data_IF_350792437311
#
_entry.id   IF_350792437311
#
_cell.length_a   1.000
_cell.length_b   1.000
_cell.length_c   1.000
_cell.angle_alpha   90.00
_cell.angle_beta   90.00
_cell.angle_gamma   90.00
#
_symmetry.space_group_name_H-M   'P 1'
#
loop_
_entity.id
_entity.type
_entity.pdbx_description
1 polymer ?
#
# COMPACT_ATOMS: atom_id res chain seq x y z
N UNK A 1 19.84 26.60 25.97
CA UNK A 1 20.33 26.26 24.82
C UNK A 1 20.12 25.11 24.06
N UNK A 2 20.97 24.22 24.48
CA UNK A 2 20.82 22.84 24.28
C UNK A 2 19.60 21.98 24.14
N UNK A 3 18.84 21.99 25.01
CA UNK A 3 17.85 21.32 25.00
C UNK A 3 16.39 21.78 24.33
N UNK A 4 16.58 23.28 23.75
CA UNK A 4 15.61 23.87 22.47
C UNK A 4 16.19 23.55 21.24
N UNK A 5 17.40 23.89 20.91
CA UNK A 5 17.88 22.85 19.56
C UNK A 5 17.95 21.40 19.91
N UNK A 6 17.83 20.44 20.73
CA UNK A 6 17.50 19.03 20.82
C UNK A 6 16.10 18.78 20.48
N UNK A 7 14.96 19.59 21.19
CA UNK A 7 13.67 19.56 20.60
C UNK A 7 13.17 20.15 19.72
N UNK A 8 13.97 20.71 19.41
CA UNK A 8 13.73 21.41 17.59
C UNK A 8 14.21 20.27 16.56
N UNK A 9 15.50 19.30 16.91
CA UNK A 9 16.04 18.46 16.04
C UNK A 9 15.07 16.96 15.97
N UNK A 10 14.42 17.02 17.43
CA UNK A 10 13.95 15.44 17.51
C UNK A 10 12.49 15.64 16.86
N UNK A 11 11.76 17.30 17.07
CA UNK A 11 10.27 17.10 16.43
C UNK A 11 10.13 17.86 15.05
N UNK A 12 11.76 17.54 14.47
CA UNK A 12 11.79 17.78 12.95
C UNK A 12 11.94 16.50 12.31
N UNK A 13 12.21 15.39 12.73
CA UNK A 13 11.81 13.42 12.92
C UNK A 13 11.04 13.22 12.00
N UNK A 14 9.73 13.37 12.87
CA UNK A 14 8.12 13.16 12.63
C UNK A 14 7.96 13.65 11.55
N UNK A 15 8.20 15.34 10.98
CA UNK A 15 7.81 16.25 10.32
C UNK A 15 8.37 15.43 8.66
N UNK A 16 9.44 15.48 8.37
CA UNK A 16 10.82 14.90 7.77
C UNK A 16 9.49 13.68 7.27
N UNK A 17 9.11 12.49 8.17
CA UNK A 17 8.67 11.55 7.62
C UNK A 17 7.20 11.83 7.16
N UNK A 18 6.23 12.62 8.08
CA UNK A 18 4.87 12.99 7.25
C UNK A 18 5.10 13.67 5.49
N UNK A 19 6.34 14.39 5.65
CA UNK A 19 6.35 15.16 4.37
C UNK A 19 6.85 13.58 3.00
N UNK A 20 7.83 12.89 3.61
CA UNK A 20 8.19 11.98 2.58
C UNK A 20 6.53 10.91 2.07
N UNK A 21 5.88 10.44 3.66
CA UNK A 21 4.89 9.72 3.39
C UNK A 21 3.85 10.47 2.50
N UNK A 22 3.48 11.52 2.48
CA UNK A 22 2.61 12.80 1.81
C UNK A 22 3.15 12.12 0.32
N UNK A 23 4.68 13.08 -0.11
CA UNK A 23 5.10 12.94 -1.16
C UNK A 23 5.26 11.44 -1.92
N UNK A 24 5.22 10.19 -1.02
CA UNK A 24 4.81 9.04 -1.53
C UNK A 24 3.32 8.51 -1.75
N UNK A 25 2.42 9.52 -1.36
CA UNK A 25 1.24 9.14 -1.50
C UNK A 25 0.81 10.11 -2.91
N UNK A 26 1.17 10.79 -2.63
CA UNK A 26 1.22 11.92 -3.68
C UNK A 26 1.60 11.29 -5.42
N UNK A 27 2.71 10.89 -5.76
CA UNK A 27 3.41 9.90 -6.30
C UNK A 27 2.39 8.72 -7.07
N UNK A 28 2.17 8.22 -6.09
CA UNK A 28 1.02 7.08 -6.31
C UNK A 28 -0.22 7.22 -6.69
N UNK A 29 -1.16 8.77 -6.53
CA UNK A 29 -2.10 8.83 -6.51
C UNK A 29 -2.86 8.14 -7.92
N UNK A 30 -2.00 7.79 -8.67
CA UNK A 30 -2.74 7.30 -10.04
C UNK A 30 -2.41 5.96 -10.81
N UNK A 31 -1.57 5.74 -9.44
CA UNK A 31 -1.32 3.89 -9.62
C UNK A 31 -2.44 3.33 -9.56
N UNK A 32 -3.04 1.92 -10.16
CA UNK A 32 -4.36 1.30 -9.96
C UNK A 32 -4.09 0.28 -8.44
N UNK A 33 -4.90 0.64 -8.05
CA UNK A 33 -5.02 -0.48 -6.85
C UNK A 33 -3.86 0.04 -5.57
N UNK A 34 -3.25 1.18 -5.34
CA UNK A 34 -2.45 1.49 -5.13
C UNK A 34 -3.41 2.05 -3.33
N UNK A 35 -2.58 1.46 -1.84
CA UNK A 35 -3.31 2.00 -0.42
C UNK A 35 -2.42 2.91 0.03
N UNK A 36 -3.03 3.80 0.32
CA UNK A 36 -1.97 5.05 0.95
C UNK A 36 -2.06 4.97 2.67
N UNK A 37 -0.56 5.18 2.43
CA UNK A 37 0.05 5.00 3.83
C UNK A 37 -0.19 6.26 4.84
N UNK A 38 -0.37 6.21 6.15
CA UNK A 38 -0.68 7.40 6.85
C UNK A 38 0.70 7.01 7.97
N UNK A 39 0.74 8.41 8.63
CA UNK A 39 2.09 8.53 9.65
C UNK A 39 0.75 8.66 11.11
N UNK A 40 1.17 7.85 11.96
CA UNK A 40 1.06 7.60 13.05
C UNK A 40 1.65 8.54 14.20
N UNK A 41 2.14 9.37 14.53
CA UNK A 41 2.82 9.96 15.09
C UNK A 41 2.10 9.79 17.17
N UNK A 42 2.80 8.82 17.80
CA UNK A 42 2.51 8.77 19.24
C UNK A 42 3.03 9.86 19.98
N UNK A 43 1.94 10.90 20.05
CA UNK A 43 2.15 11.63 21.64
C UNK A 43 2.29 10.90 22.71
N UNK A 44 3.36 10.34 23.50
CA UNK A 44 3.67 10.13 24.43
C UNK A 44 3.59 10.98 25.62
N UNK A 45 2.74 11.89 25.26
CA UNK A 45 3.08 13.45 26.47
C UNK A 45 2.34 13.10 27.42
N UNK A 46 1.32 12.22 27.83
CA UNK A 46 0.89 12.63 29.25
C UNK A 46 0.00 11.32 29.97
N UNK A 47 -0.39 10.57 29.24
CA UNK A 47 -1.06 9.48 30.68
C UNK A 47 -0.08 8.49 30.93
N UNK A 48 1.15 8.63 30.66
CA UNK A 48 2.74 7.40 31.12
C UNK A 48 3.36 8.65 31.79
N UNK A 49 3.20 9.42 31.72
CA UNK A 49 4.09 10.65 32.23
C UNK A 49 4.22 10.80 34.43
N UNK A 50 2.81 9.86 34.47
CA UNK A 50 2.71 9.73 36.03
C UNK A 50 2.65 8.68 36.54
N UNK A 51 3.55 7.38 35.79
CA UNK A 51 3.91 6.40 35.98
C UNK A 51 5.06 5.92 36.66
N UNK A 52 5.67 6.79 35.71
CA UNK A 52 7.57 6.50 35.95
C UNK A 52 7.96 7.54 36.04
N UNK A 53 9.45 7.52 37.42
CA UNK A 53 10.15 8.93 37.82
C UNK A 53 10.72 9.47 36.73
N UNK A 54 10.79 10.61 35.89
CA UNK A 54 11.41 11.63 35.28
C UNK A 54 12.45 11.09 34.75
N UNK A 55 12.08 10.56 33.93
CA UNK A 55 13.13 10.18 33.16
C UNK A 55 12.65 11.19 31.61
N UNK A 56 13.37 11.90 30.99
CA UNK A 56 13.36 13.27 30.68
C UNK A 56 12.54 13.25 29.26
N UNK A 57 11.78 14.13 28.90
CA UNK A 57 10.88 14.18 28.30
C UNK A 57 11.81 14.64 26.89
N UNK A 58 12.95 15.04 26.97
CA UNK A 58 14.12 14.80 25.92
C UNK A 58 14.60 13.87 25.74
N UNK A 59 14.18 12.94 26.27
CA UNK A 59 14.72 11.56 25.68
C UNK A 59 13.61 10.65 24.84
N UNK A 60 12.30 10.45 25.11
CA UNK A 60 11.58 10.04 24.81
C UNK A 60 11.37 9.92 22.95
N UNK A 61 11.65 9.47 22.23
CA UNK A 61 11.78 9.06 20.84
C UNK A 61 10.33 9.43 20.30
N UNK A 62 9.96 10.33 19.51
CA UNK A 62 8.89 9.76 18.86
C UNK A 62 8.64 8.90 18.09
N UNK A 63 7.37 8.03 18.55
CA UNK A 63 7.50 6.19 17.37
C UNK A 63 6.50 7.29 16.74
N UNK A 64 7.20 7.15 15.23
CA UNK A 64 6.69 7.34 14.15
C UNK A 64 6.51 6.09 13.32
N UNK A 65 4.89 5.56 13.48
CA UNK A 65 4.45 4.23 13.11
C UNK A 65 3.94 4.49 11.41
N UNK A 66 4.10 4.00 9.89
CA UNK A 66 3.55 4.17 9.35
C UNK A 66 2.68 2.95 8.99
N UNK A 67 1.04 3.23 8.63
CA UNK A 67 -0.15 2.18 8.63
C UNK A 67 -0.25 2.46 7.23
N UNK A 68 -0.38 1.45 6.59
CA UNK A 68 -1.47 1.55 5.12
C UNK A 68 -2.79 1.40 5.64
N UNK A 69 -3.38 2.37 4.75
CA UNK A 69 -5.16 2.31 5.18
C UNK A 69 -5.76 1.44 3.61
N UNK A 70 -6.31 0.36 4.34
CA UNK A 70 -6.99 -0.89 3.44
C UNK A 70 -8.30 -0.09 2.47
N UNK A 71 -8.84 1.02 3.26
CA UNK A 71 -10.12 1.41 2.65
C UNK A 71 -10.48 1.07 0.86
N UNK A 72 -11.71 1.04 0.52
CA UNK A 72 -11.80 1.14 -1.05
C UNK A 72 -11.94 2.37 -1.39
N UNK A 73 -11.18 2.24 -2.34
CA UNK A 73 -11.04 3.89 -3.12
C UNK A 73 -11.81 4.09 -4.66
N UNK A 74 -11.84 5.04 -5.04
CA UNK A 74 -13.02 5.22 -6.39
C UNK A 74 -12.59 3.69 -7.40
N UNK A 75 -13.47 4.08 -8.30
CA UNK A 75 -13.25 3.32 -9.14
C UNK A 75 -14.02 3.42 -10.64
N UNK A 76 -12.91 3.79 -11.73
CA UNK A 76 -12.94 4.33 -12.71
C UNK A 76 -13.29 3.06 -13.56
N UNK A 77 -14.51 3.17 -14.57
CA UNK A 77 -14.50 2.12 -15.48
C UNK A 77 -13.79 2.72 -16.48
N UNK A 78 -12.85 2.05 -16.96
CA UNK A 78 -11.64 2.13 -18.56
C UNK A 78 -12.02 1.42 -20.13
N UNK A 79 -13.20 0.65 -19.91
CA UNK A 79 -13.89 0.43 -21.39
C UNK A 79 -12.73 -1.17 -21.59
N UNK A 80 -11.73 -1.20 -20.98
CA UNK A 80 -10.78 -2.46 -21.42
C UNK A 80 -11.23 -3.65 -20.86
N UNK A 81 -11.79 -4.73 -21.04
CA UNK A 81 -12.46 -5.89 -20.61
C UNK A 81 -11.62 -7.11 -19.22
N UNK A 82 -10.12 -6.34 -19.55
CA UNK A 82 -9.15 -7.05 -18.78
C UNK A 82 -8.50 -6.17 -17.21
N UNK A 83 -9.40 -5.06 -17.25
CA UNK A 83 -8.85 -3.60 -16.52
C UNK A 83 -10.29 -4.69 -15.28
N UNK A 84 -9.32 -4.98 -14.22
CA UNK A 84 -10.59 -6.11 -13.83
C UNK A 84 -10.12 -5.06 -12.24
N UNK A 85 -11.15 -4.95 -11.41
CA UNK A 85 -11.56 -4.37 -10.04
C UNK A 85 -12.42 -4.96 -8.74
N UNK A 86 -11.46 -5.32 -8.17
CA UNK A 86 -12.58 -5.74 -6.59
C UNK A 86 -13.26 -4.84 -6.06
N UNK A 87 -14.76 -5.21 -5.80
CA UNK A 87 -15.80 -4.17 -5.14
C UNK A 87 -15.36 -4.96 -4.05
N UNK A 88 -15.29 -4.44 -2.70
CA UNK A 88 -15.39 -4.71 -1.52
C UNK A 88 -13.32 -5.22 -0.93
N UNK A 89 -13.87 -6.06 0.45
CA UNK A 89 -12.61 -6.61 0.99
C UNK A 89 -11.75 -7.69 -0.01
N UNK A 90 -11.05 -8.14 0.31
CA UNK A 90 -9.84 -9.01 -0.55
C UNK A 90 -8.61 -8.43 -1.03
N UNK A 91 -8.49 -9.57 -1.91
CA UNK A 91 -7.22 -9.25 -2.94
C UNK A 91 -7.07 -10.27 -3.91
N UNK A 92 -6.58 -9.69 -4.81
CA UNK A 92 -6.11 -10.97 -6.24
C UNK A 92 -4.96 -11.50 -5.76
N UNK A 93 -5.09 -12.61 -6.44
CA UNK A 93 -3.70 -13.69 -5.85
C UNK A 93 -3.04 -14.02 -7.60
N UNK A 94 -1.51 -13.46 -7.02
CA UNK A 94 -0.90 -13.39 -8.50
C UNK A 94 0.25 -14.56 -8.58
N UNK A 95 0.91 -15.14 -9.36
CA UNK A 95 2.37 -16.33 -9.20
C UNK A 95 3.14 -15.70 -10.43
N UNK A 96 4.53 -15.65 -9.59
CA UNK A 96 5.83 -14.97 -10.21
C UNK A 96 6.21 -15.82 -10.94
N UNK A 97 7.13 -15.63 -12.00
CA UNK A 97 7.72 -16.37 -12.63
C UNK A 97 8.76 -17.75 -12.17
N UNK A 98 9.01 -17.59 -10.62
CA UNK A 98 9.34 -18.35 -10.15
C UNK A 98 8.62 -19.48 -9.24
N UNK A 99 7.57 -18.98 -9.14
CA UNK A 99 5.97 -19.78 -8.48
C UNK A 99 6.18 -19.44 -7.28
N UNK A 100 6.52 -18.55 -6.94
CA UNK A 100 5.59 -17.53 -5.63
C UNK A 100 4.21 -16.91 -5.76
N UNK A 101 3.70 -16.83 -4.68
CA UNK A 101 2.40 -16.23 -4.34
C UNK A 101 2.57 -14.70 -3.96
N UNK A 102 2.08 -14.03 -4.72
CA UNK A 102 2.11 -12.46 -4.56
C UNK A 102 0.69 -11.88 -4.31
N UNK A 103 -0.17 -10.51 -3.58
CA UNK A 103 -1.20 -10.54 -3.39
C UNK A 103 -0.70 -9.09 -4.16
N UNK A 104 -2.09 -8.74 -4.66
CA UNK A 104 -2.22 -7.69 -5.71
C UNK A 104 -3.82 -6.64 -5.32
N UNK A 105 -4.12 -5.21 -5.66
CA UNK A 105 -5.23 -4.71 -5.84
C UNK A 105 -4.96 -3.93 -7.19
N UNK A 106 -4.02 -4.24 -8.53
CA UNK A 106 -3.93 -3.84 -9.10
C UNK A 106 -4.65 -4.72 -10.40
N UNK A 107 -5.21 -3.65 -10.78
CA UNK A 107 -6.67 -4.65 -12.23
C UNK A 107 -5.83 -4.65 -13.50
N UNK A 108 -4.81 -4.16 -13.57
CA UNK A 108 -4.38 -4.20 -14.99
C UNK A 108 -4.15 -5.17 -15.66
N UNK A 109 -4.73 -6.24 -16.26
CA UNK A 109 -3.91 -7.37 -17.14
C UNK A 109 -3.72 -7.27 -18.26
N UNK A 110 -3.28 -8.10 -19.06
CA UNK A 110 -2.62 -8.65 -20.18
C UNK A 110 -2.92 -9.76 -20.71
N UNK A 111 -3.09 -10.43 -21.55
CA UNK A 111 -2.85 -11.66 -22.18
C UNK A 111 -1.38 -11.88 -22.61
N UNK A 112 -0.42 -12.62 -21.72
CA UNK A 112 0.81 -12.98 -22.10
C UNK A 112 0.74 -14.04 -23.45
N UNK A 113 2.31 -14.13 -23.96
CA UNK A 113 2.37 -14.93 -25.07
C UNK A 113 1.72 -15.94 -25.26
N UNK A 114 1.44 -16.88 -23.84
CA UNK A 114 1.22 -18.30 -23.48
C UNK A 114 -0.82 -18.51 -23.72
N UNK A 115 -1.32 -17.11 -23.54
CA UNK A 115 -2.27 -17.06 -23.41
C UNK A 115 -2.96 -17.04 -21.54
N UNK A 116 -1.97 -16.59 -20.87
CA UNK A 116 -2.62 -16.41 -19.61
C UNK A 116 -2.90 -15.12 -19.24
N UNK A 117 -3.49 -14.56 -18.30
CA UNK A 117 -4.15 -13.55 -17.60
C UNK A 117 -2.66 -13.07 -16.88
N UNK A 118 -1.89 -11.46 -17.20
CA UNK A 118 -0.80 -11.78 -16.99
C UNK A 118 -0.85 -9.94 -15.88
N UNK A 119 0.05 -9.90 -15.37
CA UNK A 119 0.59 -8.33 -15.21
C UNK A 119 1.85 -8.19 -16.01
N UNK A 120 2.03 -6.63 -16.02
CA UNK A 120 3.15 -6.11 -17.11
C UNK A 120 4.64 -6.41 -16.73
N UNK A 121 4.69 -7.35 -15.11
CA UNK A 121 5.62 -7.27 -14.71
C UNK A 121 5.76 -9.17 -14.90
N UNK A 122 4.69 -9.82 -15.44
CA UNK A 122 5.11 -10.82 -16.07
C UNK A 122 4.33 -12.15 -15.20
N UNK A 123 3.46 -11.48 -13.93
CA UNK A 123 3.00 -12.28 -13.01
C UNK A 123 1.52 -12.78 -13.35
N UNK A 124 1.30 -13.70 -13.24
CA UNK A 124 -0.20 -14.43 -13.86
C UNK A 124 -0.95 -14.53 -12.78
N UNK A 125 -2.11 -14.16 -13.06
CA UNK A 125 -3.40 -13.84 -12.26
C UNK A 125 -3.93 -15.50 -12.03
N UNK A 126 -4.34 -15.82 -10.85
CA UNK A 126 -4.35 -17.25 -10.03
C UNK A 126 -5.73 -16.89 -9.82
N UNK A 127 -6.94 -18.23 -10.55
CA UNK A 127 -8.53 -18.47 -9.98
C UNK A 127 -8.59 -19.74 -9.17
N UNK A 128 -9.86 -20.03 -8.98
CA UNK A 128 -10.06 -21.55 -8.34
C UNK A 128 -9.28 -22.65 -8.92
N UNK A 129 -9.08 -22.47 -10.11
CA UNK A 129 -8.44 -23.77 -10.64
C UNK A 129 -6.85 -23.67 -11.14
N UNK A 130 -6.19 -22.48 -10.50
CA UNK A 130 -4.42 -22.03 -10.47
C UNK A 130 -4.47 -20.91 -11.66
N UNK A 131 -3.49 -20.77 -12.68
CA UNK A 131 -3.39 -19.89 -13.32
C UNK A 131 -4.39 -19.78 -14.55
N UNK A 132 -5.09 -18.42 -14.97
CA UNK A 132 -5.67 -18.13 -15.59
C UNK A 132 -5.63 -17.88 -16.89
N UNK A 133 -5.83 -18.64 -17.93
CA UNK A 133 -5.57 -19.05 -19.40
C UNK A 133 -6.73 -18.89 -20.07
N UNK A 134 -7.51 -17.95 -20.95
CA UNK A 134 -8.02 -17.24 -21.66
C UNK A 134 -7.96 -17.63 -23.51
N UNK A 135 -6.62 -18.33 -23.79
CA UNK A 135 -6.38 -18.30 -25.15
C UNK A 135 -5.82 -16.85 -26.00
N UNK A 136 -6.30 -16.85 -26.85
CA UNK A 136 -6.39 -15.95 -28.05
C UNK A 136 -7.87 -15.66 -28.59
N UNK A 137 -8.42 -16.12 -27.71
CA UNK A 137 -10.30 -15.22 -28.08
C UNK A 137 -10.83 -14.30 -27.25
N UNK A 138 -11.81 -13.74 -27.42
CA UNK A 138 -12.25 -12.53 -27.00
C UNK A 138 -12.57 -12.71 -25.24
N UNK A 139 -11.83 -12.17 -24.84
CA UNK A 139 -12.67 -12.57 -23.11
C UNK A 139 -12.89 -11.30 -22.65
N UNK A 140 -14.60 -12.18 -22.36
CA UNK A 140 -15.61 -11.36 -21.57
C UNK A 140 -15.33 -11.94 -20.09
N UNK A 141 -15.48 -10.54 -19.02
CA UNK A 141 -16.30 -10.94 -17.60
C UNK A 141 -17.26 -10.86 -17.47
N UNK A 142 -18.06 -11.92 -16.81
CA UNK A 142 -18.83 -11.74 -16.55
C UNK A 142 -19.19 -12.02 -14.73
N UNK A 143 -19.93 -11.07 -13.99
CA UNK A 143 -20.27 -11.21 -12.99
C UNK A 143 -21.30 -12.52 -12.16
#
# INVERSE_FOLDING_TARGET
>A
MIKGLYRSGSAMVPRIKQQETIANNLANVSTPGYKKDMLFTRELTRAQAKAIPRQSDWQTPMIDQVYTQFSQGTLDKTGNPLDIALEGDGFMMLETPEGENLLTRAGNFSVDSQGFLSTADGNRLIGEGGTINVGNGNVGISE
#
